data_IF_271243447790
#
_entry.id   IF_271243447790
#
_cell.length_a   1.000
_cell.length_b   1.000
_cell.length_c   1.000
_cell.angle_alpha   90.00
_cell.angle_beta   90.00
_cell.angle_gamma   90.00
#
_symmetry.space_group_name_H-M   'P 1'
#
loop_
_entity.id
_entity.type
_entity.pdbx_description
1 polymer ?
#
# COMPACT_ATOMS: atom_id res chain seq x y z
N UNK A 1 -5.54 13.00 -8.52
CA UNK A 1 -6.10 12.49 -7.29
C UNK A 1 -5.65 10.92 -7.29
N UNK A 2 -5.42 9.81 -6.59
CA UNK A 2 -5.32 8.67 -6.30
C UNK A 2 -6.62 7.81 -6.19
N UNK A 3 -8.03 9.16 -6.07
CA UNK A 3 -8.92 8.44 -5.79
C UNK A 3 -10.29 8.59 -6.86
N UNK A 4 -10.94 7.96 -7.27
CA UNK A 4 -11.66 8.04 -8.50
C UNK A 4 -12.80 8.05 -7.80
N UNK A 5 -13.59 8.80 -7.08
CA UNK A 5 -15.11 8.87 -6.97
C UNK A 5 -16.56 8.23 -7.43
N UNK A 6 -16.26 8.20 -8.58
CA UNK A 6 -16.78 7.44 -9.65
C UNK A 6 -16.90 5.93 -9.75
N UNK A 7 -15.57 5.29 -9.53
CA UNK A 7 -15.13 3.99 -9.33
C UNK A 7 -15.41 3.68 -8.03
N UNK A 8 -15.43 4.91 -7.12
CA UNK A 8 -16.20 4.02 -5.37
C UNK A 8 -17.89 4.26 -5.55
N UNK A 9 -18.06 5.02 -6.49
CA UNK A 9 -19.58 5.01 -6.17
C UNK A 9 -20.42 3.99 -7.02
N UNK A 10 -19.93 3.20 -8.46
CA UNK A 10 -20.11 2.12 -8.51
C UNK A 10 -20.07 0.62 -8.13
N UNK A 11 -19.78 0.82 -7.20
CA UNK A 11 -19.81 -1.00 -6.28
C UNK A 11 -19.93 -0.17 -4.89
N UNK A 12 -21.19 0.19 -4.72
CA UNK A 12 -21.50 0.81 -3.42
C UNK A 12 -21.41 -0.65 -2.43
N UNK A 13 -21.81 -1.76 -2.32
CA UNK A 13 -21.64 -3.16 -1.69
C UNK A 13 -20.02 -3.07 -1.03
N UNK A 14 -19.01 -2.87 -1.41
CA UNK A 14 -17.58 -2.65 -1.29
C UNK A 14 -17.26 -1.91 -0.33
N UNK A 15 -18.25 -0.41 0.13
CA UNK A 15 -17.85 0.51 1.12
C UNK A 15 -17.94 -0.12 2.56
N UNK A 16 -19.20 -0.82 2.89
CA UNK A 16 -19.10 -1.35 3.90
C UNK A 16 -17.85 -2.20 4.48
N UNK A 17 -17.35 -2.80 3.45
CA UNK A 17 -16.18 -3.65 3.68
C UNK A 17 -14.97 -3.45 3.82
N UNK A 18 -15.12 -2.04 3.40
CA UNK A 18 -13.71 -1.56 3.27
C UNK A 18 -13.93 -0.73 4.77
N UNK A 19 -15.34 0.31 4.98
CA UNK A 19 -15.40 0.59 6.40
C UNK A 19 -15.17 -0.24 7.80
N UNK A 20 -15.90 -1.83 7.30
CA UNK A 20 -15.55 -2.71 8.60
C UNK A 20 -13.93 -3.48 8.30
N UNK A 21 -13.11 -3.13 7.73
CA UNK A 21 -11.55 -3.32 7.30
C UNK A 21 -10.79 -1.67 8.19
N UNK A 22 -11.05 -0.70 7.56
CA UNK A 22 -10.29 0.34 8.91
C UNK A 22 -10.87 0.85 10.20
N UNK A 23 -12.39 0.14 10.49
CA UNK A 23 -12.66 -0.47 12.21
C UNK A 23 -11.86 -1.27 12.50
N UNK A 24 -11.67 -2.71 11.98
CA UNK A 24 -10.41 -3.57 12.26
C UNK A 24 -9.40 -3.40 12.90
N UNK A 25 -8.60 -2.31 11.79
CA UNK A 25 -7.39 -1.75 12.04
C UNK A 25 -7.28 -1.20 12.64
N UNK A 26 -8.29 -0.02 12.97
CA UNK A 26 -8.28 1.19 13.83
C UNK A 26 -8.17 0.58 15.85
N UNK A 27 -9.52 -0.78 15.42
CA UNK A 27 -9.34 -1.36 16.87
C UNK A 27 -8.25 -2.14 17.48
N UNK A 28 -7.59 -2.88 16.51
CA UNK A 28 -5.85 -3.40 16.63
C UNK A 28 -5.28 -2.51 17.34
N UNK A 29 -4.95 -0.83 16.85
CA UNK A 29 -4.37 0.28 16.80
C UNK A 29 -4.37 0.51 18.38
N UNK A 30 -5.61 0.84 18.67
CA UNK A 30 -6.56 1.33 20.42
C UNK A 30 -5.82 0.01 21.00
N UNK A 31 -5.66 -1.34 20.80
CA UNK A 31 -5.36 -2.28 21.28
C UNK A 31 -3.91 -1.90 21.97
N UNK A 32 -3.11 -1.71 20.52
CA UNK A 32 -1.60 -1.43 20.67
C UNK A 32 -0.88 -0.63 21.38
N UNK A 33 -2.12 0.43 21.53
CA UNK A 33 -2.12 1.69 22.33
C UNK A 33 -1.76 1.67 24.05
N UNK A 34 -3.12 0.80 24.28
CA UNK A 34 -3.44 0.14 25.85
C UNK A 34 -2.24 -0.84 26.07
N UNK A 35 -1.58 -1.77 25.30
CA UNK A 35 -0.51 -2.52 25.17
C UNK A 35 0.95 -1.92 25.58
N UNK A 36 0.94 -0.75 24.92
CA UNK A 36 2.03 0.00 25.13
C UNK A 36 2.12 1.03 26.45
N UNK A 37 0.80 1.39 26.72
CA UNK A 37 0.56 2.23 27.78
C UNK A 37 1.00 1.11 28.93
N UNK A 38 0.58 -0.14 28.94
CA UNK A 38 0.54 -1.27 30.26
C UNK A 38 2.36 -1.24 30.50
N UNK A 39 3.20 -1.40 29.14
CA UNK A 39 4.89 -1.78 29.21
C UNK A 39 5.13 -0.51 29.96
N UNK A 40 5.03 1.16 29.78
CA UNK A 40 5.70 1.98 29.84
C UNK A 40 5.51 1.92 31.03
N UNK A 41 4.36 2.04 31.70
CA UNK A 41 3.45 1.98 32.90
C UNK A 41 4.63 0.91 33.60
N UNK A 42 4.71 -0.41 33.58
CA UNK A 42 5.37 -1.41 34.14
C UNK A 42 7.33 -0.90 34.27
N UNK A 43 7.56 -0.36 33.60
CA UNK A 43 8.69 -0.30 33.27
C UNK A 43 9.38 1.00 34.17
N UNK A 44 8.30 1.85 34.02
CA UNK A 44 8.81 2.86 35.31
C UNK A 44 8.40 2.85 36.30
N UNK A 45 7.82 2.05 36.74
CA UNK A 45 7.99 1.52 38.22
C UNK A 45 8.87 0.53 38.56
N UNK A 46 8.85 -0.63 37.60
CA UNK A 46 10.25 -1.25 37.87
C UNK A 46 11.29 -0.47 37.96
N UNK A 47 11.70 0.47 37.22
CA UNK A 47 13.15 1.23 37.17
C UNK A 47 13.31 2.11 38.63
N UNK A 48 11.79 2.70 39.16
CA UNK A 48 11.50 3.49 40.66
C UNK A 48 11.38 2.29 41.91
N UNK A 49 11.85 1.11 41.55
CA UNK A 49 11.90 -0.02 42.54
C UNK A 49 10.56 -0.47 43.17
N UNK A 50 9.52 0.33 42.87
CA UNK A 50 8.41 0.02 43.14
C UNK A 50 7.13 -1.17 42.76
N UNK A 51 8.07 -2.45 42.33
CA UNK A 51 6.87 -3.08 41.09
C UNK A 51 7.04 -3.84 42.39
N UNK A 52 5.20 -4.15 42.10
CA UNK A 52 3.96 -5.07 42.62
C UNK A 52 3.73 -6.40 41.61
N UNK A 53 3.83 -7.53 42.41
CA UNK A 53 3.12 -8.79 41.61
C UNK A 53 2.19 -8.79 40.86
N UNK A 54 1.09 -7.59 41.82
CA UNK A 54 0.04 -7.49 41.16
C UNK A 54 -0.23 -6.44 39.63
N UNK A 55 1.16 -5.39 39.57
CA UNK A 55 1.42 -4.91 38.60
C UNK A 55 1.94 -5.96 37.48
N UNK A 56 2.56 -6.87 37.47
CA UNK A 56 3.08 -7.62 36.86
C UNK A 56 1.86 -8.78 35.87
N UNK A 57 0.93 -9.00 37.26
CA UNK A 57 -0.27 -9.79 36.31
C UNK A 57 -0.90 -9.33 35.60
N UNK A 58 -1.00 -7.52 35.96
CA UNK A 58 -2.35 -7.04 35.59
C UNK A 58 -1.70 -6.80 33.97
N UNK A 59 -0.31 -6.31 34.11
CA UNK A 59 0.57 -6.02 32.78
C UNK A 59 0.20 -6.92 31.71
N UNK A 60 0.75 -8.17 32.04
CA UNK A 60 0.27 -9.98 31.82
C UNK A 60 -0.78 -9.97 30.99
N UNK A 61 -1.82 -9.79 31.78
CA UNK A 61 -3.15 -9.91 31.44
C UNK A 61 -3.59 -9.05 30.29
N UNK A 62 -3.24 -7.75 30.47
CA UNK A 62 -3.53 -6.79 29.08
C UNK A 62 -2.94 -7.49 27.76
N UNK A 63 -0.82 -7.61 28.11
CA UNK A 63 -0.49 -7.90 26.88
C UNK A 63 -1.34 -8.91 25.82
N UNK A 64 -1.90 -10.74 27.35
CA UNK A 64 -2.55 -11.52 26.50
C UNK A 64 -3.84 -10.99 25.43
N UNK A 65 -4.61 -10.48 26.37
CA UNK A 65 -5.89 -9.71 25.72
C UNK A 65 -5.65 -8.71 24.66
N UNK A 66 -4.33 -8.09 24.35
CA UNK A 66 -4.20 -6.93 23.72
C UNK A 66 -3.74 -8.05 22.32
N UNK A 67 -2.87 -8.70 22.70
CA UNK A 67 -2.72 -10.00 21.52
C UNK A 67 -3.49 -10.74 20.99
N UNK A 68 -4.77 -11.01 21.54
CA UNK A 68 -5.78 -11.82 21.18
C UNK A 68 -6.99 -10.79 20.46
N UNK A 69 -7.32 -9.89 20.64
CA UNK A 69 -7.33 -8.93 20.16
C UNK A 69 -7.20 -8.00 18.76
N UNK A 70 -5.71 -7.94 18.77
CA UNK A 70 -4.71 -7.85 17.63
C UNK A 70 -5.20 -8.73 16.43
N UNK A 71 -5.37 -10.01 17.01
CA UNK A 71 -4.77 -11.29 16.17
C UNK A 71 -6.04 -10.82 15.73
N UNK A 72 -7.79 -11.43 15.91
CA UNK A 72 -8.47 -11.47 15.96
C UNK A 72 -8.68 -10.19 14.91
N UNK A 73 -8.91 -9.06 14.78
CA UNK A 73 -8.77 -7.57 14.20
C UNK A 73 -8.05 -7.93 12.86
N UNK A 74 -6.84 -8.30 13.07
CA UNK A 74 -6.10 -8.83 11.46
C UNK A 74 -6.69 -10.11 10.84
N UNK A 75 -7.18 -11.29 11.31
CA UNK A 75 -7.79 -12.10 10.65
C UNK A 75 -9.41 -11.09 9.77
N UNK A 76 -10.09 -10.57 10.90
CA UNK A 76 -11.27 -9.97 10.34
C UNK A 76 -10.95 -8.87 9.16
N UNK A 77 -9.78 -8.09 9.33
CA UNK A 77 -9.38 -7.02 8.51
C UNK A 77 -9.32 -7.68 7.13
N UNK A 78 -8.44 -8.69 6.91
CA UNK A 78 -8.08 -9.74 5.77
C UNK A 78 -9.44 -10.02 5.19
N UNK A 79 -10.46 -10.86 5.88
CA UNK A 79 -11.73 -11.27 5.39
C UNK A 79 -12.35 -9.99 4.87
N UNK A 80 -12.76 -9.17 5.59
CA UNK A 80 -12.90 -7.80 5.01
C UNK A 80 -12.63 -7.24 4.07
N UNK A 81 -11.43 -7.27 3.59
CA UNK A 81 -10.37 -7.47 2.31
C UNK A 81 -11.03 -8.22 1.17
N UNK A 82 -10.88 -9.35 1.59
CA UNK A 82 -11.41 -10.21 0.68
C UNK A 82 -12.80 -9.94 0.04
N UNK A 83 -13.15 -9.92 0.98
CA UNK A 83 -15.20 -9.51 0.77
C UNK A 83 -15.24 -7.98 -0.08
N UNK A 84 -14.58 -6.85 0.14
CA UNK A 84 -14.33 -6.00 -0.74
C UNK A 84 -14.14 -6.17 -2.19
N UNK A 85 -12.93 -6.78 -2.32
CA UNK A 85 -12.61 -7.64 -3.80
C UNK A 85 -13.41 -8.32 -3.96
N UNK A 86 -13.96 -9.54 -3.99
CA UNK A 86 -15.07 -10.13 -3.92
C UNK A 86 -16.23 -9.66 -5.17
N UNK A 87 -16.56 -8.63 -3.92
CA UNK A 87 -17.84 -7.45 -4.48
C UNK A 87 -17.58 -6.85 -5.59
N UNK A 88 -16.42 -6.06 -5.89
CA UNK A 88 -15.71 -5.68 -6.51
C UNK A 88 -15.56 -6.81 -8.46
N UNK A 89 -15.27 -7.34 -7.85
CA UNK A 89 -14.68 -8.26 -9.14
C UNK A 89 -16.12 -8.84 -10.21
N UNK A 90 -17.28 -9.11 -9.07
CA UNK A 90 -18.48 -9.62 -9.46
C UNK A 90 -19.33 -8.62 -9.99
N UNK A 91 -19.43 -6.94 -9.63
CA UNK A 91 -20.28 -6.57 -9.84
C UNK A 91 -19.55 -5.95 -11.28
N UNK A 92 -18.04 -5.44 -10.94
CA UNK A 92 -17.90 -4.83 -12.63
C UNK A 92 -18.19 -5.48 -13.60
N UNK A 93 -17.20 -7.27 -13.74
CA UNK A 93 -17.69 -8.70 -14.41
C UNK A 93 -19.04 -8.55 -15.01
N UNK A 94 -19.97 -8.43 -13.91
CA UNK A 94 -21.35 -8.30 -14.53
C UNK A 94 -21.88 -7.08 -15.87
N UNK A 95 -21.51 -5.87 -14.76
CA UNK A 95 -21.54 -4.51 -15.59
C UNK A 95 -20.55 -4.84 -17.32
N UNK A 96 -19.61 -5.55 -17.11
CA UNK A 96 -18.75 -5.72 -18.44
C UNK A 96 -19.41 -6.52 -19.34
N UNK A 97 -20.10 -7.51 -18.81
CA UNK A 97 -20.70 -8.75 -19.76
C UNK A 97 -22.82 -8.10 -19.89
N UNK A 98 -23.18 -7.17 -18.93
CA UNK A 98 -24.01 -6.63 -19.65
C UNK A 98 -24.19 -5.73 -20.80
N UNK A 99 -23.27 -4.88 -20.99
CA UNK A 99 -22.51 -3.82 -21.84
C UNK A 99 -22.77 -4.51 -22.66
N UNK A 100 -21.44 -5.67 -22.99
CA UNK A 100 -21.52 -6.37 -24.16
C UNK A 100 -22.70 -7.22 -24.79
N UNK A 101 -23.87 -7.54 -23.67
CA UNK A 101 -24.57 -8.12 -24.16
C UNK A 101 -25.59 -6.88 -24.92
N UNK A 102 -25.42 -6.05 -24.79
CA UNK A 102 -25.98 -4.70 -25.01
C UNK A 102 -25.89 -4.17 -26.35
N UNK A 103 -24.52 -4.41 -26.55
CA UNK A 103 -23.89 -4.07 -27.83
C UNK A 103 -24.15 -5.60 -29.02
N UNK A 104 -24.39 -6.64 -28.44
CA UNK A 104 -24.71 -7.25 -29.54
C UNK A 104 -23.53 -7.83 -30.71
N UNK A 105 -24.02 -8.08 -31.94
CA UNK A 105 -22.93 -8.83 -32.99
C UNK A 105 -21.71 -7.72 -33.13
N UNK A 106 -22.40 -6.37 -33.21
CA UNK A 106 -21.53 -5.12 -33.62
C UNK A 106 -21.03 -4.62 -32.68
N UNK A 107 -20.09 -5.40 -31.40
CA UNK A 107 -19.51 -5.53 -30.49
C UNK A 107 -18.02 -4.54 -30.93
N UNK A 108 -17.61 -5.79 -32.13
CA UNK A 108 -16.37 -5.89 -33.07
C UNK A 108 -16.20 -4.37 -33.82
N UNK A 109 -17.18 -3.83 -34.19
CA UNK A 109 -16.71 -2.80 -34.78
C UNK A 109 -16.50 -1.76 -33.59
N UNK A 110 -17.01 -1.68 -32.36
CA UNK A 110 -16.40 -0.61 -31.40
C UNK A 110 -15.41 -0.86 -30.41
N UNK A 111 -15.22 -2.02 -30.43
CA UNK A 111 -13.71 -2.77 -29.23
C UNK A 111 -13.20 -3.86 -29.67
N UNK A 112 -12.36 -3.93 -30.21
CA UNK A 112 -11.56 -5.47 -29.83
C UNK A 112 -11.45 -6.07 -29.20
N UNK A 113 -11.96 -7.51 -29.48
CA UNK A 113 -12.33 -8.33 -28.41
C UNK A 113 -10.88 -8.88 -27.64
N UNK A 114 -9.65 -8.75 -28.10
CA UNK A 114 -8.71 -8.60 -27.19
C UNK A 114 -8.66 -7.47 -26.02
N UNK A 115 -8.79 -6.37 -26.43
CA UNK A 115 -9.26 -5.34 -25.43
C UNK A 115 -10.44 -5.48 -24.19
N UNK A 116 -11.19 -6.32 -24.97
CA UNK A 116 -12.52 -6.59 -23.82
C UNK A 116 -11.97 -7.47 -22.92
N UNK A 117 -11.29 -8.88 -23.44
CA UNK A 117 -11.02 -9.85 -22.43
C UNK A 117 -9.68 -9.42 -21.56
N UNK A 118 -8.89 -8.57 -21.83
CA UNK A 118 -7.55 -8.03 -20.95
C UNK A 118 -8.20 -6.89 -20.05
N UNK A 119 -9.23 -6.56 -20.34
CA UNK A 119 -9.98 -5.24 -19.17
C UNK A 119 -10.93 -5.95 -18.54
N UNK A 120 -11.60 -7.53 -19.13
CA UNK A 120 -12.50 -8.38 -18.04
C UNK A 120 -11.57 -8.82 -16.79
N UNK A 121 -10.69 -9.43 -17.49
CA UNK A 121 -9.81 -10.19 -16.79
C UNK A 121 -8.47 -9.19 -15.78
N UNK A 122 -7.82 -8.86 -16.89
CA UNK A 122 -6.62 -8.29 -15.88
C UNK A 122 -6.76 -6.72 -15.61
N UNK A 123 -7.53 -6.20 -15.87
CA UNK A 123 -8.11 -5.16 -15.66
C UNK A 123 -8.89 -5.07 -14.11
N UNK A 124 -10.16 -5.59 -14.11
CA UNK A 124 -10.44 -6.32 -13.19
C UNK A 124 -9.61 -6.83 -12.07
N UNK A 125 -8.80 -7.84 -11.92
CA UNK A 125 -8.30 -7.95 -11.20
C UNK A 125 -7.22 -6.87 -10.71
N UNK A 126 -6.82 -5.96 -11.08
CA UNK A 126 -6.48 -4.95 -10.72
C UNK A 126 -6.99 -4.11 -9.52
N UNK A 127 -8.37 -3.69 -10.05
CA UNK A 127 -9.32 -3.25 -8.93
C UNK A 127 -9.63 -3.80 -7.76
N UNK A 128 -9.55 -5.15 -8.06
CA UNK A 128 -9.53 -6.21 -6.77
C UNK A 128 -8.76 -5.74 -5.70
N UNK A 129 -7.41 -5.89 -6.25
CA UNK A 129 -6.71 -5.48 -5.07
C UNK A 129 -6.18 -3.98 -4.94
N UNK A 130 -7.09 -2.67 -6.05
CA UNK A 130 -7.08 -1.73 -5.22
C UNK A 130 -8.37 -1.15 -4.10
N UNK A 131 -9.06 -2.30 -4.46
CA UNK A 131 -10.64 -1.80 -3.45
C UNK A 131 -9.84 -2.97 -2.15
N UNK A 132 -9.33 -4.04 -2.16
CA UNK A 132 -9.30 -5.16 -0.87
C UNK A 132 -8.16 -4.57 -0.14
N UNK A 133 -6.85 -3.97 -0.50
CA UNK A 133 -5.91 -3.81 -0.32
C UNK A 133 -5.60 -1.90 -0.08
N UNK A 134 -5.56 -1.33 -1.05
CA UNK A 134 -5.13 0.33 -0.80
C UNK A 134 -6.19 1.13 -0.77
N UNK A 135 -7.25 1.16 -0.95
CA UNK A 135 -8.56 1.84 -0.29
C UNK A 135 -8.58 1.74 1.59
N UNK A 136 -8.80 0.57 2.02
CA UNK A 136 -8.62 0.49 3.03
C UNK A 136 -7.48 1.69 4.06
N UNK A 137 -6.54 0.68 3.03
CA UNK A 137 -4.99 1.09 3.93
C UNK A 137 -4.90 2.20 3.97
N UNK A 138 -5.55 3.24 2.66
CA UNK A 138 -5.50 4.64 2.43
C UNK A 138 -6.38 5.86 3.58
N UNK A 139 -7.58 4.87 3.96
CA UNK A 139 -8.27 6.01 5.33
C UNK A 139 -7.83 5.30 6.49
N UNK A 140 -6.91 4.25 6.53
CA UNK A 140 -6.37 3.97 8.22
C UNK A 140 -5.13 4.78 7.81
N UNK A 141 -4.13 4.94 7.12
CA UNK A 141 -2.98 5.61 7.25
C UNK A 141 -3.23 6.98 7.50
N UNK A 142 -4.60 7.49 6.65
CA UNK A 142 -4.57 9.08 7.73
C UNK A 142 -5.29 8.70 9.12
N UNK A 143 -6.46 8.34 9.03
CA UNK A 143 -6.98 7.75 10.64
C UNK A 143 -5.32 7.45 11.81
N UNK A 144 -5.04 6.81 11.71
CA UNK A 144 -4.02 6.17 13.05
C UNK A 144 -3.17 7.37 13.51
N UNK A 145 -2.34 8.30 12.23
CA UNK A 145 -1.68 9.12 13.21
C UNK A 145 -2.40 10.39 13.73
N UNK A 146 -3.89 10.53 12.98
CA UNK A 146 -4.21 11.76 14.12
C UNK A 146 -4.99 10.66 15.48
N UNK A 147 -5.49 9.34 15.84
CA UNK A 147 -5.69 8.66 16.85
C UNK A 147 -4.51 8.85 17.44
N UNK A 148 -3.26 8.50 17.64
CA UNK A 148 -2.05 7.90 17.74
C UNK A 148 -1.50 9.67 18.38
N UNK A 149 -1.43 11.14 17.44
CA UNK A 149 -1.48 12.64 17.89
C UNK A 149 -2.12 12.48 19.47
N UNK A 150 -3.52 12.46 19.16
CA UNK A 150 -4.75 12.91 20.08
C UNK A 150 -4.15 12.08 21.13
N UNK A 151 -3.75 11.10 21.32
CA UNK A 151 -3.41 9.98 22.57
C UNK A 151 -1.85 10.84 23.10
N UNK A 152 -0.61 11.07 22.30
CA UNK A 152 0.47 11.76 23.06
C UNK A 152 0.34 13.12 23.20
N UNK A 153 -0.83 13.77 22.78
CA UNK A 153 -0.82 14.78 23.24
C UNK A 153 -1.29 15.11 25.03
N UNK A 154 -1.63 14.20 24.93
CA UNK A 154 -1.98 14.15 26.90
C UNK A 154 -0.93 13.91 27.46
N UNK A 155 0.21 13.45 26.49
CA UNK A 155 1.71 13.29 27.13
C UNK A 155 2.46 14.33 27.37
N UNK A 156 2.95 14.69 26.43
CA UNK A 156 3.54 15.95 25.69
C UNK A 156 3.32 16.76 24.13
N UNK A 157 2.72 17.67 24.44
CA UNK A 157 1.96 18.37 22.76
C UNK A 157 3.58 18.29 22.29
N UNK A 158 4.33 19.10 22.63
CA UNK A 158 5.95 19.40 21.92
C UNK A 158 6.14 17.99 20.77
N UNK A 159 6.00 16.93 21.58
CA UNK A 159 6.57 15.53 20.65
C UNK A 159 5.65 15.48 19.96
N UNK A 160 4.22 15.44 20.39
CA UNK A 160 3.06 14.62 19.27
C UNK A 160 3.03 15.66 18.53
N UNK A 161 3.22 17.15 18.62
CA UNK A 161 3.89 17.25 16.97
C UNK A 161 4.80 17.35 16.59
N UNK A 162 6.24 17.31 16.61
CA UNK A 162 7.34 16.67 15.39
C UNK A 162 6.86 15.92 15.62
N UNK A 163 6.26 14.56 15.72
CA UNK A 163 5.85 13.94 14.89
C UNK A 163 4.85 13.41 13.68
N UNK A 164 3.80 14.38 14.06
CA UNK A 164 3.23 15.11 13.06
C UNK A 164 2.76 15.83 11.99
N UNK A 165 3.73 16.44 12.15
CA UNK A 165 4.99 17.07 11.06
C UNK A 165 5.50 16.49 10.60
N UNK A 166 6.30 15.25 10.69
CA UNK A 166 7.04 14.56 10.14
C UNK A 166 6.05 13.48 9.61
N UNK A 167 5.01 13.30 9.60
CA UNK A 167 4.10 12.21 8.82
C UNK A 167 3.62 12.55 7.38
N UNK A 168 3.38 13.86 6.96
CA UNK A 168 3.22 14.12 5.71
C UNK A 168 4.35 14.40 5.19
N UNK A 169 5.34 14.16 5.21
CA UNK A 169 6.85 14.03 4.41
C UNK A 169 6.91 12.90 3.64
N UNK A 170 6.12 11.91 3.89
CA UNK A 170 6.41 10.34 3.10
C UNK A 170 5.64 10.60 2.15
N UNK A 171 3.99 11.15 2.27
CA UNK A 171 3.48 11.28 0.77
C UNK A 171 4.08 12.35 -0.13
N UNK A 172 4.59 13.60 0.61
CA UNK A 172 5.67 14.53 0.01
C UNK A 172 6.51 13.89 -0.98
N UNK A 173 7.86 12.93 -0.24
CA UNK A 173 8.42 12.40 -0.64
C UNK A 173 7.63 10.98 -2.09
N UNK A 174 7.08 10.78 -2.06
CA UNK A 174 5.91 9.73 -2.80
C UNK A 174 6.03 10.85 -3.97
N UNK A 175 5.00 11.58 -4.06
CA UNK A 175 4.71 12.74 -5.05
C UNK A 175 6.36 12.86 -5.95
N UNK A 176 7.17 13.43 -5.22
CA UNK A 176 8.46 13.70 -5.81
C UNK A 176 8.88 13.01 -6.70
N UNK A 177 9.05 11.39 -6.07
CA UNK A 177 9.63 10.32 -6.76
C UNK A 177 8.72 10.27 -8.06
N UNK A 178 7.39 10.37 -7.84
CA UNK A 178 6.15 9.92 -8.81
C UNK A 178 6.56 10.62 -10.58
N UNK A 179 6.79 11.66 -10.96
CA UNK A 179 7.07 12.36 -11.70
C UNK A 179 8.11 11.55 -12.83
N UNK A 180 9.24 11.45 -12.26
CA UNK A 180 10.50 10.78 -12.63
C UNK A 180 9.91 9.38 -13.41
N UNK A 181 9.74 8.38 -11.86
CA UNK A 181 8.91 7.19 -11.89
C UNK A 181 8.16 6.61 -12.86
N UNK A 182 7.12 7.63 -13.44
CA UNK A 182 6.50 7.70 -14.36
C UNK A 182 7.15 7.64 -16.05
N UNK A 183 7.93 8.35 -15.73
CA UNK A 183 8.82 8.35 -17.49
C UNK A 183 9.72 7.11 -17.30
N UNK A 184 10.14 6.68 -16.51
CA UNK A 184 10.84 5.27 -16.54
C UNK A 184 10.07 4.25 -17.03
N UNK A 185 8.85 4.03 -15.88
CA UNK A 185 8.24 3.47 -16.52
C UNK A 185 7.16 3.14 -17.63
N UNK A 186 7.28 4.41 -18.32
CA UNK A 186 6.60 4.02 -19.62
C UNK A 186 7.32 3.73 -20.96
N UNK A 187 9.27 3.53 -20.68
CA UNK A 187 10.07 3.25 -21.13
C UNK A 187 10.19 2.25 -21.18
N UNK A 188 10.43 0.89 -19.46
CA UNK A 188 9.95 0.23 -19.50
C UNK A 188 9.10 -0.83 -20.09
N UNK A 189 7.62 -0.57 -20.12
CA UNK A 189 7.03 -1.07 -20.85
C UNK A 189 6.61 -1.07 -22.33
N UNK A 190 7.26 0.05 -22.91
CA UNK A 190 7.63 0.07 -24.64
C UNK A 190 8.85 -0.96 -24.80
N UNK A 191 9.60 -1.15 -24.13
CA UNK A 191 10.53 -2.18 -24.00
C UNK A 191 10.49 -3.73 -24.35
N UNK A 192 9.29 -3.90 -23.22
CA UNK A 192 8.52 -5.01 -23.11
C UNK A 192 7.79 -5.31 -24.04
N UNK A 193 7.16 -4.50 -24.54
CA UNK A 193 5.96 -4.84 -25.92
C UNK A 193 7.18 -5.32 -27.07
N UNK A 194 8.11 -4.07 -27.29
CA UNK A 194 8.84 -4.32 -28.34
C UNK A 194 9.46 -5.79 -28.52
N UNK A 195 9.81 -6.33 -27.23
CA UNK A 195 10.58 -7.79 -27.26
C UNK A 195 9.42 -8.89 -27.14
N UNK A 196 8.72 -8.32 -26.98
CA UNK A 196 7.39 -9.24 -26.81
C UNK A 196 6.90 -9.09 -28.29
N UNK A 197 7.01 -8.86 -29.34
CA UNK A 197 6.20 -8.62 -30.36
C UNK A 197 7.28 -9.17 -31.23
N UNK A 198 8.77 -9.00 -31.46
CA UNK A 198 9.87 -9.38 -31.96
C UNK A 198 10.24 -11.16 -31.73
N UNK A 199 9.69 -11.53 -30.18
CA UNK A 199 9.71 -12.92 -29.75
C UNK A 199 8.82 -13.26 -30.55
N UNK A 200 7.16 -13.34 -31.11
CA UNK A 200 6.42 -12.97 -31.66
C UNK A 200 6.16 -13.46 -32.96
N UNK A 201 7.32 -12.60 -33.72
CA UNK A 201 7.50 -12.43 -35.03
C UNK A 201 8.50 -13.78 -35.91
N UNK A 202 9.64 -13.87 -34.95
CA UNK A 202 10.32 -15.11 -34.24
C UNK A 202 9.38 -16.19 -34.35
N UNK A 203 9.02 -16.68 -33.67
CA UNK A 203 8.35 -17.87 -33.48
C UNK A 203 7.51 -17.94 -34.22
N UNK A 204 6.66 -16.97 -34.73
CA UNK A 204 5.97 -17.43 -36.20
C UNK A 204 6.62 -17.37 -37.65
N UNK A 205 7.75 -16.70 -37.56
CA UNK A 205 8.65 -16.71 -38.71
C UNK A 205 9.70 -18.52 -38.85
N UNK A 206 9.81 -19.03 -37.85
CA UNK A 206 10.77 -19.90 -37.49
C UNK A 206 11.13 -20.72 -38.61
N UNK A 207 10.38 -21.34 -39.38
CA UNK A 207 10.24 -21.79 -40.25
C UNK A 207 11.04 -21.28 -41.45
N UNK A 208 10.45 -20.17 -41.88
CA UNK A 208 11.19 -19.16 -43.17
C UNK A 208 12.47 -18.92 -42.91
N UNK A 209 12.75 -18.75 -40.75
CA UNK A 209 14.30 -18.42 -40.42
C UNK A 209 15.48 -19.40 -40.88
N UNK A 210 14.49 -20.61 -40.31
CA UNK A 210 15.72 -22.67 -40.72
C UNK A 210 15.72 -22.23 -42.31
N UNK A 211 15.04 -22.05 -43.13
CA UNK A 211 15.02 -22.47 -44.64
C UNK A 211 16.15 -21.16 -45.12
N UNK A 212 16.30 -19.91 -44.73
CA UNK A 212 17.05 -18.93 -45.02
C UNK A 212 18.23 -18.67 -44.17
N UNK A 213 18.61 -19.93 -43.21
CA UNK A 213 19.80 -20.38 -42.16
C UNK A 213 20.28 -18.22 -41.25
N UNK A 214 18.81 -17.83 -41.29
CA UNK A 214 19.42 -16.34 -40.81
C UNK A 214 18.73 -16.74 -38.80
N UNK A 215 18.41 -18.04 -38.62
CA UNK A 215 18.26 -17.86 -37.08
C UNK A 215 19.54 -17.52 -35.96
N UNK A 216 21.09 -17.48 -36.52
CA UNK A 216 22.31 -16.82 -36.08
C UNK A 216 21.94 -15.31 -35.74
N UNK A 217 21.72 -14.66 -37.14
CA UNK A 217 21.10 -13.33 -36.79
C UNK A 217 20.55 -12.71 -36.23
N UNK A 218 19.26 -13.78 -36.05
CA UNK A 218 18.10 -13.21 -35.55
C UNK A 218 18.15 -13.22 -34.20
N UNK A 219 18.53 -14.44 -33.33
CA UNK A 219 18.88 -15.31 -32.32
C UNK A 219 19.89 -13.61 -31.89
N UNK A 220 21.04 -13.22 -32.45
CA UNK A 220 21.63 -11.74 -31.86
C UNK A 220 21.10 -10.93 -31.69
N UNK A 221 19.85 -10.28 -32.31
CA UNK A 221 18.94 -9.48 -32.46
C UNK A 221 18.02 -9.40 -31.44
N UNK A 222 17.39 -11.01 -30.89
CA UNK A 222 16.77 -10.93 -29.80
C UNK A 222 17.92 -11.16 -28.33
N UNK A 223 19.08 -11.40 -28.43
CA UNK A 223 20.02 -10.99 -27.54
C UNK A 223 20.04 -9.60 -26.88
N UNK A 224 20.33 -8.74 -28.03
CA UNK A 224 20.43 -7.09 -27.73
C UNK A 224 19.44 -6.81 -27.04
N UNK A 225 17.70 -6.89 -28.07
CA UNK A 225 16.74 -6.76 -27.28
C UNK A 225 16.06 -7.17 -25.62
N UNK A 226 16.76 -8.16 -26.01
CA UNK A 226 16.84 -8.53 -24.21
C UNK A 226 17.91 -7.90 -22.41
N UNK A 227 19.06 -7.74 -23.56
CA UNK A 227 20.01 -7.25 -22.52
C UNK A 227 19.81 -5.41 -22.41
N UNK A 228 19.02 -4.75 -23.81
CA UNK A 228 18.19 -3.19 -23.30
C UNK A 228 16.86 -3.84 -22.15
N UNK A 229 16.25 -4.37 -22.71
CA UNK A 229 15.04 -4.90 -21.68
C UNK A 229 15.60 -4.98 -20.16
N UNK A 230 16.80 -5.75 -20.20
CA UNK A 230 17.46 -6.30 -18.32
C UNK A 230 17.83 -4.86 -17.85
N UNK A 231 18.84 -3.82 -18.91
CA UNK A 231 18.96 -2.62 -18.42
C UNK A 231 17.79 -1.75 -18.02
N UNK A 232 16.94 -1.56 -18.62
CA UNK A 232 16.11 -1.11 -18.13
C UNK A 232 15.16 -1.67 -16.95
N UNK A 233 14.90 -2.55 -16.71
CA UNK A 233 14.08 -3.49 -15.81
C UNK A 233 15.18 -3.27 -14.78
N UNK A 234 16.40 -3.31 -15.14
CA UNK A 234 17.13 -2.88 -13.66
C UNK A 234 17.32 -1.34 -13.22
N UNK A 235 17.27 -0.40 -13.69
CA UNK A 235 16.62 0.77 -13.60
C UNK A 235 15.40 0.71 -13.06
N UNK A 236 14.47 0.43 -13.40
CA UNK A 236 13.15 0.38 -12.60
C UNK A 236 13.47 0.01 -11.24
N UNK A 237 13.71 -1.46 -11.25
CA UNK A 237 14.05 -1.76 -9.89
C UNK A 237 15.02 -1.22 -8.64
N UNK A 238 15.99 -0.17 -9.69
CA UNK A 238 16.71 0.38 -8.61
C UNK A 238 15.92 1.72 -8.21
N UNK A 239 15.05 2.71 -9.20
CA UNK A 239 14.43 3.29 -8.47
C UNK A 239 13.46 2.86 -7.27
N UNK A 240 12.55 2.11 -8.10
CA UNK A 240 11.50 0.90 -6.78
C UNK A 240 12.57 1.08 -5.52
N UNK A 241 13.59 0.43 -5.31
CA UNK A 241 14.50 0.63 -4.03
C UNK A 241 15.08 1.73 -3.77
N UNK A 242 15.47 2.54 -4.15
CA UNK A 242 15.55 3.70 -3.82
C UNK A 242 14.34 4.79 -3.29
N UNK A 243 13.32 4.79 -4.03
CA UNK A 243 12.01 4.82 -3.29
C UNK A 243 11.49 4.41 -2.06
N UNK A 244 12.03 3.33 -1.60
CA UNK A 244 11.56 2.55 -0.46
C UNK A 244 12.55 3.08 0.82
N UNK A 245 13.80 3.22 0.21
CA UNK A 245 14.70 3.66 0.94
C UNK A 245 14.43 5.15 1.15
N UNK A 246 13.94 5.99 0.70
CA UNK A 246 13.52 7.05 0.96
C UNK A 246 12.49 7.45 2.04
N UNK A 247 11.54 6.58 1.39
CA UNK A 247 10.51 6.41 2.36
C UNK A 247 10.77 5.70 3.77
N UNK A 248 11.65 4.80 4.35
CA UNK A 248 12.38 4.34 5.31
C UNK A 248 13.20 5.42 6.33
N UNK A 249 13.80 6.30 5.42
CA UNK A 249 15.02 7.00 5.76
C UNK A 249 14.09 8.06 6.08
N UNK A 250 12.63 8.73 5.94
CA UNK A 250 11.91 9.34 6.32
C UNK A 250 10.84 9.13 7.38
N UNK A 251 10.34 8.06 7.38
CA UNK A 251 9.86 6.97 8.93
C UNK A 251 10.57 7.05 9.93
N UNK A 252 11.80 6.04 9.65
CA UNK A 252 12.72 5.92 11.03
C UNK A 252 13.41 7.34 11.23
N UNK A 253 13.70 8.23 10.73
CA UNK A 253 14.32 9.94 11.07
C UNK A 253 13.59 10.68 11.58
N UNK A 254 11.80 10.57 11.65
CA UNK A 254 11.04 10.91 12.20
C UNK A 254 10.69 10.05 13.74
N UNK A 255 10.61 9.13 13.34
CA UNK A 255 10.70 8.31 14.53
C UNK A 255 11.25 8.58 15.63
N UNK A 256 12.99 8.56 15.50
CA UNK A 256 14.53 9.26 15.66
C UNK A 256 14.03 10.67 16.43
N UNK A 257 13.64 11.60 15.68
CA UNK A 257 13.08 12.80 16.04
C UNK A 257 12.43 12.66 17.34
N UNK A 258 10.90 12.19 16.94
CA UNK A 258 10.24 12.00 18.19
C UNK A 258 11.10 11.38 19.48
N UNK A 259 11.79 10.20 19.44
CA UNK A 259 12.95 9.78 20.34
C UNK A 259 13.92 10.59 20.94
N UNK A 260 14.04 11.75 20.50
CA UNK A 260 15.00 12.86 20.39
C UNK A 260 13.78 13.80 21.61
N UNK A 261 12.69 13.95 21.23
CA UNK A 261 11.95 15.41 21.80
C UNK A 261 11.76 14.88 22.96
N UNK A 262 11.47 13.32 22.96
CA UNK A 262 11.08 12.75 24.00
C UNK A 262 12.10 12.55 25.38
N UNK A 263 13.29 12.33 24.38
CA UNK A 263 14.64 12.36 25.92
C UNK A 263 14.30 14.01 26.56
N UNK A 264 14.77 14.94 25.80
CA UNK A 264 14.79 16.16 25.86
C UNK A 264 13.81 16.77 27.18
N UNK A 265 12.53 16.44 26.96
CA UNK A 265 11.67 16.56 27.48
C UNK A 265 11.60 15.78 28.73
N UNK A 266 11.80 14.82 28.87
CA UNK A 266 12.21 13.97 30.31
C UNK A 266 13.35 14.48 30.86
N UNK A 267 14.25 15.30 30.25
CA UNK A 267 15.22 15.64 30.66
C UNK A 267 15.03 17.02 31.51
N UNK A 268 14.25 17.89 30.36
CA UNK A 268 14.10 19.29 31.17
C UNK A 268 12.79 19.04 32.21
N UNK A 269 12.24 18.02 32.38
CA UNK A 269 11.20 17.37 33.72
C UNK A 269 10.09 17.62 33.27
N UNK A 270 9.70 18.26 31.84
CA UNK A 270 8.52 18.30 30.97
C UNK A 270 7.55 17.24 30.98
N UNK A 271 8.37 15.85 30.56
CA UNK A 271 7.85 14.80 30.70
C UNK A 271 8.00 13.47 31.76
N UNK A 272 6.98 12.74 32.28
CA UNK A 272 7.58 11.40 33.34
C UNK A 272 8.38 10.47 32.66
N UNK A 273 8.77 9.74 32.90
CA UNK A 273 9.50 8.56 32.59
C UNK A 273 9.09 7.38 32.04
N UNK A 274 7.27 7.39 32.46
CA UNK A 274 6.10 6.33 31.68
C UNK A 274 6.01 7.13 29.97
N UNK A 275 5.42 8.86 30.41
CA UNK A 275 5.07 9.25 29.13
C UNK A 275 6.58 9.18 28.13
N UNK A 276 7.85 9.54 28.52
CA UNK A 276 8.49 9.52 27.66
C UNK A 276 8.68 7.84 27.16
N UNK A 277 8.63 6.85 27.79
CA UNK A 277 8.68 5.55 27.18
C UNK A 277 7.59 5.24 26.45
N UNK A 278 6.66 5.82 26.84
CA UNK A 278 5.53 5.91 26.03
C UNK A 278 5.46 6.28 24.28
N UNK A 279 6.05 7.49 24.66
CA UNK A 279 6.14 7.99 23.38
C UNK A 279 7.56 7.36 22.52
N UNK A 280 8.55 6.80 23.11
CA UNK A 280 9.47 5.99 22.45
C UNK A 280 8.87 4.85 21.76
N UNK A 281 7.89 3.85 22.15
CA UNK A 281 7.34 3.02 21.64
C UNK A 281 6.09 2.97 20.82
N UNK A 282 5.36 4.38 20.81
CA UNK A 282 4.61 4.55 19.86
C UNK A 282 5.10 5.41 18.76
N UNK A 283 6.32 5.78 18.78
CA UNK A 283 7.08 6.62 17.91
C UNK A 283 6.60 6.24 16.31
N UNK A 284 7.46 4.80 16.16
CA UNK A 284 6.98 3.85 14.96
C UNK A 284 6.00 4.15 14.27
N UNK A 285 5.16 3.52 15.59
CA UNK A 285 3.52 3.55 15.03
C UNK A 285 2.56 4.73 14.45
N UNK A 286 3.44 5.94 14.44
CA UNK A 286 3.19 7.08 13.29
C UNK A 286 3.30 6.90 12.16
N UNK A 287 4.42 6.16 11.46
CA UNK A 287 4.83 6.14 10.29
C UNK A 287 4.51 4.81 10.22
N UNK A 288 4.48 4.05 10.17
CA UNK A 288 4.18 2.05 10.00
C UNK A 288 3.07 2.51 8.55
N UNK A 289 1.74 3.19 9.02
CA UNK A 289 0.51 3.07 8.22
C UNK A 289 1.14 4.20 6.97
N UNK A 290 1.40 5.08 7.14
CA UNK A 290 2.02 5.81 5.83
C UNK A 290 2.95 5.18 5.10
N UNK A 291 4.42 4.56 5.58
CA UNK A 291 5.12 3.67 4.96
C UNK A 291 4.40 2.36 3.92
N UNK A 292 3.12 2.00 4.68
CA UNK A 292 2.52 0.68 4.07
C UNK A 292 1.85 1.62 2.94
N UNK A 293 1.00 2.24 3.23
CA UNK A 293 0.61 2.99 2.28
C UNK A 293 1.36 3.57 0.71
N UNK A 294 2.74 4.39 1.00
CA UNK A 294 3.72 4.24 -0.16
C UNK A 294 3.72 2.47 -0.67
N UNK A 295 4.02 1.74 0.06
CA UNK A 295 4.43 0.82 -0.50
C UNK A 295 2.46 -0.06 -1.64
N UNK A 296 1.58 0.33 -1.15
CA UNK A 296 0.63 0.10 -2.42
C UNK A 296 0.27 1.19 -3.64
N UNK A 297 1.24 2.28 -3.62
CA UNK A 297 1.10 3.22 -4.77
C UNK A 297 1.01 2.73 -5.95
N UNK A 298 1.88 1.68 -6.45
CA UNK A 298 1.89 1.06 -7.89
C UNK A 298 0.18 0.23 -8.00
N UNK A 299 0.13 -0.51 -7.07
CA UNK A 299 -1.33 -0.88 -7.30
C UNK A 299 -2.13 0.20 -7.18
N UNK A 300 -1.98 1.07 -6.62
CA UNK A 300 -3.20 2.49 -7.02
C UNK A 300 -2.75 2.94 -8.47
N UNK A 301 -1.91 3.13 -8.85
CA UNK A 301 -1.63 3.59 -10.17
C UNK A 301 -2.46 2.76 -10.90
N UNK A 302 -1.84 1.29 -10.89
CA UNK A 302 -2.58 0.37 -12.07
C UNK A 302 -4.11 0.27 -11.77
N UNK A 303 -4.49 0.18 -10.69
CA UNK A 303 -5.88 0.29 -10.39
C UNK A 303 -6.64 1.63 -11.27
N UNK A 304 -5.69 2.55 -11.33
CA UNK A 304 -6.67 3.68 -12.25
C UNK A 304 -6.67 3.85 -13.36
N UNK A 305 -5.55 3.25 -13.55
CA UNK A 305 -5.47 3.00 -15.40
C UNK A 305 -6.21 1.52 -15.85
N UNK A 306 -6.79 0.70 -15.03
CA UNK A 306 -7.56 0.12 -14.86
C UNK A 306 -8.90 0.24 -14.89
N UNK A 307 -8.94 1.14 -14.09
CA UNK A 307 -10.64 2.03 -13.93
C UNK A 307 -11.11 2.88 -15.05
N UNK A 308 -9.79 3.82 -16.38
CA UNK A 308 -10.18 4.42 -17.08
C UNK A 308 -10.38 3.65 -18.26
N UNK A 309 -10.06 2.40 -18.42
CA UNK A 309 -10.35 1.58 -19.12
C UNK A 309 -11.59 0.63 -19.26
N UNK A 310 -11.54 0.25 -18.27
CA UNK A 310 -13.41 0.26 -17.87
C UNK A 310 -14.11 1.07 -18.38
N UNK A 311 -14.12 2.12 -17.93
CA UNK A 311 -15.27 3.06 -18.19
C UNK A 311 -15.03 3.38 -19.51
N UNK A 312 -14.05 3.48 -19.88
CA UNK A 312 -14.66 3.70 -21.46
C UNK A 312 -15.04 2.48 -22.25
N UNK A 313 -14.84 1.40 -21.66
CA UNK A 313 -15.75 0.15 -21.80
C UNK A 313 -17.60 0.22 -21.63
N UNK A 314 -17.48 0.73 -20.79
CA UNK A 314 -19.14 0.67 -20.26
C UNK A 314 -19.55 2.11 -20.31
N UNK A 315 -19.01 3.14 -20.88
CA UNK A 315 -19.88 4.47 -21.32
C UNK A 315 -19.84 4.28 -23.26
#
# INVERSE_FOLDING_TARGET
MMINKRLIGTVAESKKYIAGNVILQWCSLTANIALMLSISRMLAELFRGSASVQLFTVTGIVVILALAVRFSCSIGAAKMGYFSSKAVKKSLREKIYQKLLRLGSSYNEQVKTSEVVQVAVEGVDQLETYFGAYLPQFFYAMLAPLTLFIVLCFVNVAAAVVLLICVPLIPVAIAAVQTWAKKLLSKYWGQYTELGDTFLENLQGLTTLKIYQADAFKQQEMNEQAEKFRKITMKVLTMQLNSITIMDLIAYGGAALGVIMAVTQYQSGGVSLEGCLLIILLAADFFIPMRQLGSFFHIAMNGMAASDKIFRLLD
#
